data_IF_046707086931
#
_entry.id   IF_046707086931
#
_cell.length_a   1.000
_cell.length_b   1.000
_cell.length_c   1.000
_cell.angle_alpha   90.00
_cell.angle_beta   90.00
_cell.angle_gamma   90.00
#
_symmetry.space_group_name_H-M   'P 1'
#
loop_
_entity.id
_entity.type
_entity.pdbx_description
1 polymer ?
#
# COMPACT_ATOMS: atom_id res chain seq x y z
N UNK A 1 -44.77 -10.13 -17.36
CA UNK A 1 -43.47 -10.32 -16.30
C UNK A 1 -44.21 -8.51 -15.55
N UNK A 2 -44.47 -8.85 -14.26
CA UNK A 2 -45.52 -7.94 -13.51
C UNK A 2 -45.02 -6.33 -13.17
N UNK A 3 -45.67 -5.30 -13.08
CA UNK A 3 -45.52 -4.10 -12.90
C UNK A 3 -44.69 -3.88 -11.74
N UNK A 4 -44.34 -4.60 -10.90
CA UNK A 4 -43.54 -4.64 -9.46
C UNK A 4 -42.07 -5.05 -10.38
N UNK A 5 -42.15 -5.96 -11.05
CA UNK A 5 -40.55 -6.53 -11.59
C UNK A 5 -40.27 -5.73 -13.09
N UNK A 6 -40.94 -4.98 -13.37
CA UNK A 6 -40.68 -3.69 -14.30
C UNK A 6 -39.95 -2.58 -13.60
N UNK A 7 -40.61 -1.76 -12.19
CA UNK A 7 -40.15 -1.07 -11.07
C UNK A 7 -38.91 -1.79 -10.91
N UNK A 8 -38.87 -3.01 -10.48
CA UNK A 8 -37.54 -2.71 -9.84
C UNK A 8 -36.35 -3.21 -11.05
N UNK A 9 -36.48 -3.25 -12.20
CA UNK A 9 -35.62 -3.85 -13.11
C UNK A 9 -35.26 -2.09 -13.54
N UNK A 10 -35.93 -1.37 -13.70
CA UNK A 10 -35.85 0.13 -13.94
C UNK A 10 -35.11 0.82 -12.75
N UNK A 11 -35.55 0.78 -11.55
CA UNK A 11 -34.75 1.49 -10.51
C UNK A 11 -33.19 0.77 -10.53
N UNK A 12 -32.88 -0.73 -10.47
CA UNK A 12 -31.67 -1.54 -10.83
C UNK A 12 -30.95 -0.95 -11.77
N UNK A 13 -31.63 -0.65 -13.12
CA UNK A 13 -30.74 0.08 -14.16
C UNK A 13 -30.08 1.81 -13.59
N UNK A 14 -30.67 2.42 -13.29
CA UNK A 14 -31.01 3.54 -13.10
C UNK A 14 -29.64 3.54 -12.27
N UNK A 15 -29.49 2.77 -11.06
CA UNK A 15 -28.82 2.95 -9.94
C UNK A 15 -27.13 1.84 -10.46
N UNK A 16 -27.37 1.29 -11.39
CA UNK A 16 -26.39 0.61 -12.44
C UNK A 16 -25.49 2.28 -13.57
N UNK A 17 -26.09 2.52 -14.04
CA UNK A 17 -26.06 3.56 -14.90
C UNK A 17 -25.39 4.77 -14.24
N UNK A 18 -26.20 5.25 -13.15
CA UNK A 18 -25.27 5.93 -11.71
C UNK A 18 -23.67 5.83 -11.30
N UNK A 19 -23.54 4.47 -11.11
CA UNK A 19 -22.63 3.55 -10.63
C UNK A 19 -21.66 3.94 -12.01
N UNK A 20 -21.73 3.17 -13.10
CA UNK A 20 -21.07 2.93 -14.12
C UNK A 20 -20.96 5.09 -14.59
N UNK A 21 -21.78 5.50 -15.27
CA UNK A 21 -21.48 6.58 -15.40
C UNK A 21 -21.43 8.06 -14.51
N UNK A 22 -20.83 8.06 -13.26
CA UNK A 22 -20.38 8.59 -12.51
C UNK A 22 -19.15 7.68 -11.11
N UNK A 23 -19.87 6.71 -10.56
CA UNK A 23 -18.90 6.37 -9.38
C UNK A 23 -17.79 6.04 -10.03
N UNK A 24 -17.52 5.08 -11.46
CA UNK A 24 -16.30 4.22 -11.65
C UNK A 24 -15.61 5.74 -12.07
N UNK A 25 -15.23 6.23 -13.02
CA UNK A 25 -15.20 7.87 -13.77
C UNK A 25 -14.59 8.37 -12.36
N UNK A 26 -15.26 8.92 -11.08
CA UNK A 26 -15.26 9.07 -9.98
C UNK A 26 -13.75 8.81 -9.13
N UNK A 27 -13.73 7.33 -9.31
CA UNK A 27 -13.08 6.37 -8.45
C UNK A 27 -11.63 5.98 -9.36
N UNK A 28 -11.68 5.99 -10.23
CA UNK A 28 -10.39 6.10 -11.46
C UNK A 28 -10.03 7.62 -11.55
N UNK A 29 -10.63 8.77 -11.48
CA UNK A 29 -9.68 10.37 -11.45
C UNK A 29 -9.40 10.23 -10.21
N UNK A 30 -9.63 10.10 -8.92
CA UNK A 30 -9.48 10.28 -8.20
C UNK A 30 -8.55 8.98 -7.17
N UNK A 31 -7.84 8.35 -8.11
CA UNK A 31 -6.45 7.43 -8.31
C UNK A 31 -6.92 6.08 -7.07
N UNK A 32 -8.03 5.64 -7.47
CA UNK A 32 -8.95 4.70 -7.12
C UNK A 32 -8.27 3.57 -7.36
N UNK A 33 -7.60 3.34 -8.62
CA UNK A 33 -7.04 2.33 -9.86
C UNK A 33 -5.92 1.71 -8.55
N UNK A 34 -5.03 3.20 -8.43
CA UNK A 34 -3.76 2.96 -7.50
C UNK A 34 -4.19 2.60 -5.79
N UNK A 35 -4.94 3.52 -5.36
CA UNK A 35 -5.22 3.43 -4.11
C UNK A 35 -5.85 1.20 -3.60
N UNK A 36 -6.73 0.72 -4.84
CA UNK A 36 -6.84 -0.40 -5.00
C UNK A 36 -5.75 -1.46 -5.20
N UNK A 37 -4.54 -0.96 -6.06
CA UNK A 37 -3.07 -1.21 -5.83
C UNK A 37 -2.92 -1.49 -4.47
N UNK A 38 -2.58 -0.35 -3.68
CA UNK A 38 -1.83 -0.17 -2.20
C UNK A 38 -2.74 -1.19 -1.46
N UNK A 39 -3.79 -1.45 -1.34
CA UNK A 39 -4.58 -2.33 -0.44
C UNK A 39 -4.76 -4.01 -1.13
N UNK A 40 -4.75 -4.31 -2.55
CA UNK A 40 -4.51 -5.54 -2.78
C UNK A 40 -2.98 -6.20 -3.34
N UNK A 41 -1.86 -5.48 -3.39
CA UNK A 41 -0.79 -6.02 -3.25
C UNK A 41 -0.45 -6.48 -2.41
N UNK A 42 -0.22 -7.87 -1.97
CA UNK A 42 0.33 -8.65 -1.27
C UNK A 42 1.95 -8.73 -1.36
N UNK A 43 2.45 -9.13 -0.31
CA UNK A 43 4.03 -8.88 0.44
C UNK A 43 4.64 -10.11 -0.94
N UNK A 44 5.46 -9.86 -1.48
CA UNK A 44 6.84 -10.69 -2.50
C UNK A 44 8.21 -10.27 -1.96
N UNK A 45 8.96 -10.96 -1.09
CA UNK A 45 9.99 -11.03 -0.49
C UNK A 45 10.97 -10.72 -1.95
N UNK A 46 10.96 -11.48 -2.97
CA UNK A 46 12.09 -11.25 -3.72
C UNK A 46 11.87 -9.92 -4.48
N UNK A 47 10.74 -9.54 -4.91
CA UNK A 47 10.09 -7.79 -5.47
C UNK A 47 10.79 -6.37 -4.17
N UNK A 48 10.69 -7.15 -3.02
CA UNK A 48 10.66 -6.29 -2.09
C UNK A 48 12.66 -6.20 -2.12
N UNK A 49 13.16 -6.98 -1.47
CA UNK A 49 14.55 -6.72 -1.41
C UNK A 49 15.26 -6.29 -2.89
N UNK A 50 14.83 -6.67 -4.42
CA UNK A 50 15.61 -6.14 -5.04
C UNK A 50 15.24 -4.53 -5.33
N UNK A 51 13.69 -4.42 -5.08
CA UNK A 51 13.28 -3.08 -4.94
C UNK A 51 13.77 -2.25 -6.31
N UNK A 52 13.31 -2.82 -8.08
CA UNK A 52 13.79 -1.64 -9.03
C UNK A 52 13.12 -1.05 -9.16
N UNK A 53 13.87 0.35 -8.67
CA UNK A 53 12.57 1.75 -8.73
C UNK A 53 12.70 1.99 -10.36
N UNK A 54 11.78 1.46 -10.81
CA UNK A 54 11.50 2.30 -12.27
C UNK A 54 10.50 3.38 -12.56
N UNK A 55 11.00 4.60 -13.19
CA UNK A 55 10.22 5.50 -13.41
C UNK A 55 9.65 6.28 -11.84
N UNK A 56 10.33 6.46 -10.93
CA UNK A 56 9.96 6.75 -9.54
C UNK A 56 9.01 5.81 -8.72
N UNK A 57 8.83 4.77 -9.27
CA UNK A 57 7.98 3.60 -8.71
C UNK A 57 8.74 2.72 -8.14
N UNK A 58 8.27 2.56 -6.42
CA UNK A 58 8.93 1.48 -5.66
C UNK A 58 8.36 0.32 -5.69
N UNK A 59 8.21 -1.26 -6.17
CA UNK A 59 7.70 -2.06 -6.14
C UNK A 59 7.30 -2.59 -4.30
N UNK A 60 8.10 -1.97 -3.49
CA UNK A 60 7.56 -1.62 -1.91
C UNK A 60 6.52 -1.04 -1.43
N UNK A 61 6.01 -0.33 -2.09
CA UNK A 61 5.04 0.70 -1.46
C UNK A 61 4.06 0.17 -1.77
N UNK A 62 3.35 -0.31 -2.66
CA UNK A 62 1.97 -1.20 -2.55
C UNK A 62 2.36 -2.33 -1.55
N UNK A 63 3.57 -2.82 -1.06
CA UNK A 63 3.12 -4.15 -0.26
C UNK A 63 3.66 -3.69 1.47
N UNK A 64 3.39 -2.60 1.74
CA UNK A 64 3.91 -2.19 3.44
C UNK A 64 2.69 -2.51 3.74
N UNK A 65 1.51 -1.87 3.11
CA UNK A 65 0.16 -2.70 4.12
C UNK A 65 0.29 -4.15 4.53
N UNK A 66 0.48 -4.97 3.45
CA UNK A 66 0.84 -6.23 3.41
C UNK A 66 1.35 -6.86 4.14
N UNK A 67 2.32 -6.33 3.85
CA UNK A 67 4.03 -6.38 5.28
C UNK A 67 3.86 -6.05 6.64
N UNK A 68 3.11 -4.89 7.40
CA UNK A 68 2.43 -4.37 8.19
C UNK A 68 1.61 -5.50 8.93
N UNK A 69 1.00 -6.16 8.24
CA UNK A 69 0.16 -7.42 9.01
C UNK A 69 0.79 -8.48 9.10
N UNK A 70 2.22 -9.31 8.45
CA UNK A 70 2.81 -10.35 8.31
C UNK A 70 3.62 -9.34 9.60
N UNK A 71 4.16 -8.41 9.41
CA UNK A 71 4.95 -7.81 10.51
C UNK A 71 4.29 -7.34 11.98
N UNK A 72 5.19 -8.19 13.24
CA UNK A 72 4.08 -8.54 14.57
C UNK A 72 5.15 -7.38 16.01
N UNK A 73 4.50 -6.97 16.62
CA UNK A 73 5.16 -6.09 17.64
C UNK A 73 5.92 -7.23 18.43
N UNK A 74 7.32 -7.20 18.75
CA UNK A 74 7.62 -8.11 19.72
C UNK A 74 9.00 -9.39 18.43
N UNK A 75 8.60 -9.19 17.56
CA UNK A 75 9.25 -9.51 16.20
C UNK A 75 10.67 -9.38 16.86
N UNK A 76 12.04 -9.69 17.05
CA UNK A 76 13.24 -9.52 16.94
C UNK A 76 13.41 -9.33 15.56
N UNK A 77 14.46 -8.16 16.09
CA UNK A 77 15.47 -7.62 14.87
C UNK A 77 15.40 -8.53 13.71
N UNK A 78 16.39 -9.73 13.91
CA UNK A 78 16.86 -10.81 13.10
C UNK A 78 15.45 -11.17 12.58
N UNK A 79 14.59 -11.77 13.03
CA UNK A 79 13.50 -11.99 12.47
C UNK A 79 12.27 -11.19 11.40
N UNK A 80 12.18 -10.11 11.63
CA UNK A 80 12.33 -8.79 10.92
C UNK A 80 13.24 -8.49 9.64
N UNK A 81 14.56 -8.72 10.07
CA UNK A 81 15.65 -9.15 8.43
C UNK A 81 15.44 -9.78 7.82
N UNK A 82 15.28 -11.14 8.59
CA UNK A 82 14.85 -12.11 7.50
C UNK A 82 13.92 -12.76 6.81
N UNK A 83 12.61 -11.53 7.06
CA UNK A 83 11.58 -11.65 6.05
C UNK A 83 11.81 -10.45 5.44
N UNK A 84 12.23 -9.07 5.64
CA UNK A 84 12.25 -8.26 4.75
C UNK A 84 13.32 -8.03 4.17
N UNK A 85 14.64 -8.42 4.41
CA UNK A 85 15.61 -8.30 4.03
C UNK A 85 16.13 -7.17 5.03
N UNK A 86 17.41 -6.70 4.62
CA UNK A 86 18.56 -5.59 5.46
C UNK A 86 17.73 -4.21 4.81
N UNK A 87 17.59 -3.52 5.61
CA UNK A 87 17.04 -1.99 5.66
C UNK A 87 18.10 -1.00 4.78
N UNK A 88 18.19 -0.18 4.22
CA UNK A 88 18.63 0.98 3.47
C UNK A 88 18.83 1.99 4.29
N UNK A 89 18.71 2.65 5.35
CA UNK A 89 19.47 3.13 6.13
C UNK A 89 19.32 2.17 7.69
N UNK A 90 20.23 1.89 8.49
CA UNK A 90 20.17 1.46 9.75
C UNK A 90 20.68 2.49 10.82
N UNK A 91 19.55 2.20 11.88
CA UNK A 91 19.69 3.84 13.05
C UNK A 91 19.63 3.13 14.24
N UNK A 92 20.24 3.91 14.96
CA UNK A 92 20.67 3.13 16.42
C UNK A 92 18.65 3.12 17.25
N UNK A 93 18.01 2.29 17.06
CA UNK A 93 16.50 1.69 17.63
C UNK A 93 15.71 1.61 16.28
N UNK A 94 16.15 1.86 15.14
CA UNK A 94 14.88 1.41 13.88
C UNK A 94 15.60 1.38 12.75
N UNK A 95 15.25 1.13 11.60
CA UNK A 95 15.46 0.56 10.01
C UNK A 95 14.58 1.27 9.57
N UNK A 96 15.22 1.63 8.03
CA UNK A 96 14.35 2.91 7.20
C UNK A 96 14.37 2.01 5.87
N UNK A 97 13.73 1.97 5.18
CA UNK A 97 13.34 1.53 4.03
C UNK A 97 12.80 2.18 2.80
N UNK A 98 13.71 2.87 1.89
CA UNK A 98 12.39 3.62 0.93
C UNK A 98 11.70 2.76 0.13
N UNK A 99 10.70 3.46 0.35
CA UNK A 99 9.13 2.85 -1.20
C UNK A 99 8.82 3.77 -1.60
N UNK A 100 9.67 4.62 -2.29
CA UNK A 100 9.71 5.59 -3.33
C UNK A 100 8.81 7.02 -3.08
N UNK A 101 7.92 6.99 -4.70
CA UNK A 101 7.86 8.76 -3.94
C UNK A 101 5.91 8.64 -4.42
N UNK A 102 5.37 9.55 -3.73
CA UNK A 102 3.82 9.73 -3.63
C UNK A 102 3.47 9.67 -5.14
N UNK A 103 2.33 9.10 -5.88
CA UNK A 103 2.00 8.85 -7.24
C UNK A 103 2.00 10.56 -7.62
N UNK A 104 1.76 11.95 -7.02
CA UNK A 104 1.24 12.54 -7.84
C UNK A 104 2.30 14.13 -7.27
N UNK A 105 2.79 13.47 -6.87
CA UNK A 105 4.20 15.42 -6.41
C UNK A 105 6.01 14.53 -7.32
N UNK A 106 5.86 15.41 -8.30
CA UNK A 106 7.49 15.39 -8.30
C UNK A 106 8.25 16.18 -7.80
N UNK A 107 8.20 15.77 -5.92
CA UNK A 107 8.72 16.29 -5.09
C UNK A 107 10.04 15.49 -5.24
N UNK A 108 11.43 16.19 -4.27
CA UNK A 108 12.40 15.61 -3.89
C UNK A 108 11.81 14.43 -2.70
N UNK A 109 11.39 14.95 -2.41
CA UNK A 109 10.35 13.64 -1.29
C UNK A 109 10.06 12.63 -1.51
N UNK A 110 10.65 11.28 -0.77
CA UNK A 110 10.64 9.86 -1.41
C UNK A 110 9.57 9.78 0.65
N UNK A 111 9.11 8.63 0.26
CA UNK A 111 8.24 8.10 1.14
C UNK A 111 9.42 6.96 1.56
N UNK A 112 9.47 6.60 2.96
CA UNK A 112 9.64 5.84 4.15
C UNK A 112 9.06 4.94 4.62
N UNK A 113 9.42 3.61 4.69
CA UNK A 113 8.94 2.67 5.67
C UNK A 113 10.04 2.49 7.06
N UNK A 114 9.60 2.93 7.94
CA UNK A 114 10.48 2.82 9.51
C UNK A 114 9.73 1.97 10.36
N UNK A 115 10.71 1.10 10.95
CA UNK A 115 10.60 0.02 11.44
C UNK A 115 11.44 0.14 13.13
N UNK A 116 11.00 0.54 13.97
CA UNK A 116 11.31 0.33 15.27
C UNK A 116 11.68 -0.35 16.26
N UNK A 117 12.62 -0.17 17.04
CA UNK A 117 13.08 -1.39 18.04
C UNK A 117 13.06 -0.40 19.29
N UNK A 118 12.63 -1.55 20.62
CA UNK A 118 13.27 -1.41 21.85
C UNK A 118 13.74 -2.88 21.91
N UNK A 119 14.95 -2.83 22.69
CA UNK A 119 15.47 -4.34 23.78
C UNK A 119 15.98 -5.21 22.55
N UNK A 120 16.31 -4.87 21.06
CA UNK A 120 16.20 -5.56 20.12
C UNK A 120 14.40 -6.27 19.41
N UNK A 121 13.45 -5.63 19.76
CA UNK A 121 12.46 -6.26 19.37
C UNK A 121 11.79 -5.19 18.59
N UNK A 122 10.67 -5.18 17.53
CA UNK A 122 9.86 -4.59 17.00
C UNK A 122 8.86 -4.04 18.18
N UNK A 123 8.66 -2.84 18.00
CA UNK A 123 7.54 -1.82 18.40
C UNK A 123 6.38 -1.35 17.40
N UNK A 124 7.08 -0.58 16.90
CA UNK A 124 6.29 0.32 16.10
C UNK A 124 6.82 -0.03 14.61
N UNK A 125 5.89 0.54 14.09
CA UNK A 125 5.91 0.54 12.12
C UNK A 125 5.40 2.16 11.98
N UNK A 126 6.02 2.26 10.98
CA UNK A 126 5.63 3.41 10.40
C UNK A 126 5.89 4.37 8.62
N UNK A 127 5.01 4.63 8.38
CA UNK A 127 5.44 5.25 6.72
C UNK A 127 5.28 6.89 7.16
N UNK A 128 6.51 7.18 6.72
CA UNK A 128 6.94 8.70 6.77
C UNK A 128 7.58 9.38 5.44
N UNK A 129 6.91 10.69 5.21
CA UNK A 129 6.76 11.28 3.49
C UNK A 129 8.35 12.03 4.57
N UNK A 130 9.58 11.90 3.61
CA UNK A 130 10.38 12.83 4.43
C UNK A 130 11.11 14.20 3.94
#
# INVERSE_FOLDING_TARGET
>A
MTPKQKKLLSVGFVLISLLFGVGVPWFLFFGGGYQAELWLARFDRAAWIENKMEKMQSPRRPMVKSLMRQLKPGMSRREVEELIGKPDYEHRGWHSYRIGYPRWQASLDYDVFEVYYEREQLVKMRVRNT
#
